data_IF_408993544193
#
_entry.id   IF_408993544193
#
_cell.length_a   1.000
_cell.length_b   1.000
_cell.length_c   1.000
_cell.angle_alpha   90.00
_cell.angle_beta   90.00
_cell.angle_gamma   90.00
#
_symmetry.space_group_name_H-M   'P 1'
#
loop_
_entity.id
_entity.type
_entity.pdbx_description
1 polymer ?
#
# COMPACT_ATOMS: atom_id res chain seq x y z
N UNK A 1 12.29 -22.70 -20.51
CA UNK A 1 11.68 -21.66 -20.10
C UNK A 1 10.35 -21.25 -19.75
N UNK A 2 9.76 -22.40 -19.82
CA UNK A 2 8.40 -22.39 -19.38
C UNK A 2 8.09 -23.95 -18.89
N UNK A 3 9.32 -24.32 -18.08
CA UNK A 3 8.45 -25.90 -18.30
C UNK A 3 7.97 -25.85 -16.72
N UNK A 4 7.72 -24.73 -15.65
CA UNK A 4 7.04 -24.39 -14.26
C UNK A 4 5.40 -24.72 -14.42
N UNK A 5 4.77 -24.70 -15.70
CA UNK A 5 3.99 -25.05 -16.75
C UNK A 5 3.30 -26.26 -16.31
N UNK A 6 4.07 -27.23 -16.85
CA UNK A 6 3.66 -28.28 -16.16
C UNK A 6 3.58 -29.42 -15.14
N UNK A 7 4.05 -27.76 -14.35
CA UNK A 7 4.08 -28.43 -12.69
C UNK A 7 3.04 -28.23 -11.46
N UNK A 8 2.35 -29.35 -11.27
CA UNK A 8 1.37 -28.52 -10.23
C UNK A 8 2.05 -27.87 -8.50
N UNK A 9 3.26 -27.69 -8.66
CA UNK A 9 3.72 -26.88 -7.22
C UNK A 9 4.10 -25.61 -8.05
N UNK A 10 4.15 -25.47 -9.02
CA UNK A 10 4.41 -23.97 -9.48
C UNK A 10 2.92 -23.57 -9.52
N UNK A 11 1.92 -23.93 -9.78
CA UNK A 11 0.13 -23.52 -10.07
C UNK A 11 0.10 -23.40 -8.46
N UNK A 12 0.72 -24.31 -7.67
CA UNK A 12 0.39 -23.67 -5.82
C UNK A 12 1.03 -22.69 -5.71
N UNK A 13 2.04 -22.27 -6.14
CA UNK A 13 2.94 -21.06 -5.31
C UNK A 13 2.70 -20.31 -6.29
N UNK A 14 2.30 -20.21 -7.45
CA UNK A 14 1.68 -19.16 -8.49
C UNK A 14 -0.02 -18.39 -7.54
N UNK A 15 -0.55 -19.34 -7.18
CA UNK A 15 -1.81 -19.04 -6.57
C UNK A 15 -1.24 -18.53 -5.20
N UNK A 16 -0.67 -19.36 -4.26
CA UNK A 16 -0.06 -18.86 -3.03
C UNK A 16 0.53 -17.52 -2.97
N UNK A 17 1.48 -16.97 -4.28
CA UNK A 17 1.91 -15.61 -3.91
C UNK A 17 0.71 -14.86 -4.88
N UNK A 18 0.14 -14.87 -6.01
CA UNK A 18 -0.94 -13.93 -5.96
C UNK A 18 -1.85 -13.71 -4.67
N UNK A 19 -2.37 -14.72 -4.00
CA UNK A 19 -2.93 -14.38 -2.60
C UNK A 19 -2.45 -13.60 -1.78
N UNK A 20 -1.35 -13.87 -1.69
CA UNK A 20 -0.06 -13.15 -0.78
C UNK A 20 -0.17 -11.32 -1.07
N UNK A 21 -0.06 -11.25 -2.65
CA UNK A 21 0.59 -10.05 -3.52
C UNK A 21 -0.80 -8.98 -3.02
N UNK A 22 -2.43 -9.95 -3.33
CA UNK A 22 -3.54 -9.31 -3.22
C UNK A 22 -3.61 -8.61 -1.60
N UNK A 23 -3.77 -10.17 -0.43
CA UNK A 23 -4.32 -9.80 1.02
C UNK A 23 -2.60 -8.06 0.92
N UNK A 24 -2.15 -8.54 1.19
CA UNK A 24 -0.91 -6.97 1.36
C UNK A 24 -0.88 -5.91 -0.05
N UNK A 25 -1.49 -6.34 -0.84
CA UNK A 25 -1.83 -5.02 -1.81
C UNK A 25 -3.46 -4.36 -1.23
N UNK A 26 -4.12 -4.73 -0.76
CA UNK A 26 -5.52 -4.46 -0.02
C UNK A 26 -5.26 -2.72 0.50
N UNK A 27 -4.26 -2.53 1.36
CA UNK A 27 -4.08 -1.23 1.89
C UNK A 27 -3.23 -0.16 1.13
N UNK A 28 -2.33 -0.60 -0.19
CA UNK A 28 -2.32 0.08 -1.16
C UNK A 28 -3.18 0.89 -2.25
N UNK A 29 -4.23 -0.29 -2.01
CA UNK A 29 -5.36 0.23 -2.74
C UNK A 29 -6.62 1.30 -2.18
N UNK A 30 -6.71 1.07 -0.71
CA UNK A 30 -7.07 1.98 0.05
C UNK A 30 -6.67 3.37 -0.03
N UNK A 31 -5.32 3.33 0.07
CA UNK A 31 -4.41 4.87 -0.05
C UNK A 31 -4.83 5.18 -1.61
N UNK A 32 -4.24 4.26 -2.38
CA UNK A 32 -4.88 5.05 -3.59
C UNK A 32 -5.97 5.27 -4.15
N UNK A 33 -6.96 5.31 -3.37
CA UNK A 33 -8.42 5.74 -2.81
C UNK A 33 -8.25 6.92 -2.56
N UNK A 34 -7.59 6.83 -1.46
CA UNK A 34 -7.84 8.48 -1.03
C UNK A 34 -7.11 9.41 -1.44
N UNK A 35 -5.60 9.44 -1.77
CA UNK A 35 -4.70 10.02 -2.55
C UNK A 35 -5.65 10.26 -3.95
N UNK A 36 -5.81 9.38 -4.55
CA UNK A 36 -6.94 9.74 -5.44
C UNK A 36 -8.05 10.91 -5.61
N UNK A 37 -8.63 10.65 -4.21
CA UNK A 37 -9.85 11.39 -4.36
C UNK A 37 -9.99 12.46 -4.38
N UNK A 38 -8.67 13.13 -3.88
CA UNK A 38 -7.82 14.89 -4.14
C UNK A 38 -8.17 15.18 -5.86
N UNK A 39 -8.27 14.34 -6.83
CA UNK A 39 -8.07 14.76 -7.81
C UNK A 39 -9.26 15.08 -8.25
N UNK A 40 -9.16 16.13 -9.23
CA UNK A 40 -10.80 16.98 -9.71
C UNK A 40 -11.38 15.65 -10.52
N UNK A 41 -12.59 15.30 -10.31
CA UNK A 41 -13.95 14.45 -10.50
C UNK A 41 -13.20 13.63 -11.92
N UNK A 42 -12.79 14.31 -13.31
CA UNK A 42 -12.23 13.76 -14.46
C UNK A 42 -11.16 13.40 -14.67
N UNK A 43 -10.37 13.86 -13.80
CA UNK A 43 -8.79 12.98 -13.53
C UNK A 43 -8.52 11.80 -12.53
N UNK A 44 -9.36 11.22 -11.94
CA UNK A 44 -9.39 10.14 -10.86
C UNK A 44 -9.20 9.02 -11.27
N UNK A 45 -10.22 8.64 -12.31
CA UNK A 45 -9.95 7.34 -13.17
C UNK A 45 -8.56 7.33 -13.58
N UNK A 46 -7.88 8.42 -14.53
CA UNK A 46 -6.81 8.04 -15.24
C UNK A 46 -5.58 8.18 -13.67
N UNK A 47 -6.10 9.20 -12.83
CA UNK A 47 -4.98 8.58 -11.38
C UNK A 47 -4.90 7.33 -10.96
N UNK A 48 -5.96 6.59 -10.81
CA UNK A 48 -6.00 5.53 -10.90
C UNK A 48 -5.32 4.43 -11.64
N UNK A 49 -5.55 4.04 -12.26
CA UNK A 49 -5.12 3.44 -13.66
C UNK A 49 -3.61 3.86 -13.75
N UNK A 50 -2.99 5.06 -13.93
CA UNK A 50 -1.73 5.37 -14.00
C UNK A 50 -0.90 4.94 -12.32
N UNK A 51 -1.25 5.57 -11.58
CA UNK A 51 -0.87 5.34 -10.07
C UNK A 51 -0.97 3.41 -10.08
N UNK A 52 -1.78 2.65 -10.28
CA UNK A 52 -1.31 0.90 -10.25
C UNK A 52 -0.68 1.02 -11.22
N UNK A 53 -0.51 1.53 -12.65
CA UNK A 53 0.46 1.07 -13.61
C UNK A 53 2.07 1.07 -13.18
N UNK A 54 1.73 2.34 -12.45
CA UNK A 54 3.33 2.72 -12.56
C UNK A 54 3.77 2.03 -10.78
N UNK A 55 3.01 1.78 -9.89
CA UNK A 55 3.10 0.78 -8.84
C UNK A 55 3.42 -0.69 -9.66
N UNK A 56 2.46 -1.01 -10.33
CA UNK A 56 3.05 -2.22 -10.83
C UNK A 56 4.89 -2.30 -11.52
N UNK A 57 5.05 -1.08 -12.61
CA UNK A 57 6.12 -1.32 -12.70
C UNK A 57 7.14 -1.32 -12.07
N UNK A 58 7.27 -0.19 -10.59
CA UNK A 58 8.35 -0.19 -9.55
C UNK A 58 8.48 -1.35 -8.92
N UNK A 59 7.30 -1.96 -9.00
CA UNK A 59 7.31 -3.24 -8.39
C UNK A 59 8.22 -4.51 -8.90
N UNK A 60 7.59 -4.93 -10.08
CA UNK A 60 8.43 -5.60 -11.14
C UNK A 60 9.55 -5.11 -11.15
N UNK A 61 10.03 -3.98 -11.29
CA UNK A 61 11.66 -3.12 -10.99
C UNK A 61 12.57 -3.82 -10.14
N UNK A 62 11.77 -3.77 -8.75
CA UNK A 62 12.04 -4.31 -7.41
C UNK A 62 12.67 -5.70 -7.38
N UNK A 63 11.27 -6.46 -7.92
CA UNK A 63 11.88 -8.16 -8.74
C UNK A 63 12.96 -8.10 -9.02
N UNK A 64 13.03 -7.57 -10.52
CA UNK A 64 14.35 -7.64 -11.41
C UNK A 64 15.20 -7.18 -10.50
N UNK A 65 15.38 -6.32 -9.75
CA UNK A 65 16.45 -5.89 -8.89
C UNK A 65 16.64 -6.76 -7.68
N UNK A 66 16.12 -8.21 -7.85
CA UNK A 66 17.01 -9.41 -6.81
C UNK A 66 17.93 -9.12 -6.01
N UNK A 67 18.97 -8.88 -6.67
CA UNK A 67 20.43 -9.37 -6.32
C UNK A 67 20.68 -7.34 -5.37
N UNK A 68 20.10 -6.65 -6.31
CA UNK A 68 20.40 -5.33 -4.99
C UNK A 68 19.17 -5.20 -3.86
N UNK A 69 18.03 -5.79 -4.34
CA UNK A 69 16.99 -5.88 -3.06
C UNK A 69 17.81 -6.84 -2.13
N UNK A 70 18.39 -7.93 -1.84
CA UNK A 70 19.16 -8.95 -0.99
C UNK A 70 20.03 -8.01 -0.43
N UNK A 71 21.04 -6.94 -1.49
CA UNK A 71 21.87 -6.45 -0.70
C UNK A 71 21.46 -4.79 0.30
N UNK A 72 20.25 -4.56 0.13
CA UNK A 72 19.38 -3.51 1.04
C UNK A 72 19.53 -4.80 2.39
N UNK A 73 19.23 -5.61 2.05
CA UNK A 73 18.86 -6.43 3.80
C UNK A 73 20.30 -6.86 4.34
N UNK A 74 21.33 -6.66 3.61
CA UNK A 74 23.10 -6.75 4.02
C UNK A 74 23.26 -5.92 5.02
N UNK A 75 23.86 -5.84 6.22
CA UNK A 75 24.68 -4.71 6.98
C UNK A 75 25.40 -3.65 6.23
N UNK A 76 24.59 -2.63 6.34
CA UNK A 76 25.45 -1.51 5.63
C UNK A 76 27.11 -1.12 6.93
N UNK A 77 26.49 -0.84 7.70
CA UNK A 77 27.45 -0.23 8.94
C UNK A 77 26.97 -0.52 10.31
N UNK A 78 27.20 -0.83 11.72
CA UNK A 78 27.32 -1.48 12.94
C UNK A 78 27.34 0.01 13.76
N UNK A 79 25.93 0.19 14.53
CA UNK A 79 26.22 1.64 15.69
C UNK A 79 25.79 1.20 16.72
N UNK A 80 26.14 1.13 17.60
CA UNK A 80 25.95 0.52 19.28
C UNK A 80 25.64 -0.67 19.28
N UNK A 81 26.28 -1.87 18.60
CA UNK A 81 25.73 -3.43 18.65
C UNK A 81 24.48 -3.44 17.78
N UNK A 82 23.65 -2.50 16.62
CA UNK A 82 23.03 -2.58 16.26
C UNK A 82 23.57 -2.47 14.65
N UNK A 83 22.93 -3.75 13.85
CA UNK A 83 23.31 -3.77 12.44
C UNK A 83 22.06 -3.14 11.76
N UNK A 84 22.78 -2.17 10.86
CA UNK A 84 21.75 -1.24 10.36
C UNK A 84 22.02 -1.78 9.07
N UNK A 85 20.46 -1.72 8.24
CA UNK A 85 20.98 -2.42 6.70
C UNK A 85 20.04 -1.43 5.84
N UNK A 86 20.54 -1.13 4.58
CA UNK A 86 19.64 -0.29 4.05
C UNK A 86 18.32 -0.49 3.39
N UNK A 87 17.42 -1.91 3.83
CA UNK A 87 15.90 -1.92 4.20
C UNK A 87 15.69 -1.36 5.19
N UNK A 88 16.46 -1.30 6.02
CA UNK A 88 16.05 -0.78 7.46
C UNK A 88 15.65 0.66 7.65
N UNK A 89 16.39 1.21 6.47
CA UNK A 89 16.63 3.29 6.53
C UNK A 89 15.40 3.61 5.82
N UNK A 90 14.87 2.90 4.59
CA UNK A 90 13.90 2.43 3.60
C UNK A 90 12.55 2.92 4.48
N UNK A 91 12.56 1.46 5.45
CA UNK A 91 11.31 1.09 6.22
C UNK A 91 11.03 2.51 7.15
N UNK A 92 12.57 2.96 7.74
CA UNK A 92 12.22 4.01 8.88
C UNK A 92 12.07 5.13 7.82
N UNK A 93 12.60 5.68 7.23
CA UNK A 93 11.95 6.86 6.07
C UNK A 93 10.77 6.71 5.48
N UNK A 94 10.10 5.47 5.12
CA UNK A 94 8.99 5.30 4.84
C UNK A 94 8.04 5.47 6.15
N UNK A 95 8.28 4.69 7.00
CA UNK A 95 7.44 4.90 8.64
C UNK A 95 7.04 6.22 8.90
N UNK A 96 8.28 6.93 8.97
CA UNK A 96 8.32 8.10 9.36
C UNK A 96 7.35 9.05 8.30
N UNK A 97 7.75 9.31 6.77
CA UNK A 97 6.91 9.82 6.06
C UNK A 97 5.58 9.34 6.18
N UNK A 98 5.04 8.21 6.04
CA UNK A 98 3.56 7.95 5.93
C UNK A 98 3.20 8.43 7.78
N UNK A 99 3.43 8.59 8.89
CA UNK A 99 2.89 8.91 10.02
C UNK A 99 2.68 10.21 9.79
N UNK A 100 3.91 11.04 9.66
CA UNK A 100 3.68 11.94 9.32
C UNK A 100 2.61 13.26 8.37
N UNK A 101 2.65 12.62 7.03
CA UNK A 101 1.79 12.35 5.99
C UNK A 101 0.25 12.50 6.61
N UNK A 102 0.02 10.93 7.08
CA UNK A 102 -0.98 10.55 7.69
C UNK A 102 -1.53 11.37 8.81
N UNK A 103 -1.07 12.15 9.73
CA UNK A 103 -1.18 13.02 10.63
C UNK A 103 -1.95 14.22 10.25
N UNK A 104 -0.84 14.95 9.10
CA UNK A 104 -1.76 15.93 8.08
C UNK A 104 -2.75 15.95 7.52
N UNK A 105 -2.87 14.75 7.02
CA UNK A 105 -4.15 14.12 6.42
C UNK A 105 -5.53 14.37 6.96
N UNK A 106 -5.12 13.63 8.95
CA UNK A 106 -5.99 13.88 9.74
C UNK A 106 -6.84 15.20 9.85
N UNK A 107 -5.79 16.04 9.97
CA UNK A 107 -5.82 17.01 10.91
C UNK A 107 -6.49 18.21 9.86
N UNK A 108 -5.68 17.84 8.51
CA UNK A 108 -7.11 18.64 7.50
C UNK A 108 -8.30 18.76 7.28
N UNK A 109 -8.36 17.04 7.11
CA UNK A 109 -9.93 16.01 7.05
C UNK A 109 -10.51 16.84 8.36
N UNK A 110 -9.85 16.87 9.75
CA UNK A 110 -11.02 17.67 10.61
C UNK A 110 -11.18 19.43 10.61
N UNK A 111 -10.42 19.54 10.60
CA UNK A 111 -10.24 21.29 10.85
C UNK A 111 -11.15 21.91 9.91
N UNK A 112 -11.75 21.31 8.67
CA UNK A 112 -13.16 21.74 8.24
C UNK A 112 -12.94 22.96 7.26
N UNK A 113 -11.31 23.26 7.34
CA UNK A 113 -10.65 24.56 6.86
C UNK A 113 -10.87 24.59 5.30
N UNK A 114 -11.68 25.50 5.22
CA UNK A 114 -11.70 26.01 3.70
C UNK A 114 -10.41 26.15 2.46
N UNK A 115 -10.58 25.31 1.61
CA UNK A 115 -8.56 24.87 1.35
C UNK A 115 -7.94 26.81 0.85
N UNK A 116 -6.46 26.85 1.27
CA UNK A 116 -6.02 27.46 0.40
C UNK A 116 -5.58 26.82 -0.64
N UNK A 117 -6.54 27.33 -1.81
CA UNK A 117 -6.29 27.44 -3.30
C UNK A 117 -5.06 26.92 -3.43
N UNK A 118 -4.38 25.89 -3.51
CA UNK A 118 -3.24 25.47 -4.26
C UNK A 118 -3.33 26.06 -5.65
N UNK A 119 -2.52 26.84 -5.68
CA UNK A 119 -2.12 27.57 -7.35
C UNK A 119 -1.50 26.44 -8.28
N UNK A 120 -1.33 25.32 -8.07
CA UNK A 120 -1.25 24.26 -9.10
C UNK A 120 -2.46 23.69 -10.05
N UNK A 121 -1.46 24.20 -11.47
CA UNK A 121 -2.52 23.68 -12.78
C UNK A 121 -2.88 21.95 -12.13
N UNK A 122 -4.14 21.40 -12.99
CA UNK A 122 -4.64 20.14 -12.52
C UNK A 122 -3.83 19.08 -12.69
N UNK A 123 -3.11 19.58 -14.12
CA UNK A 123 -2.11 18.48 -14.65
C UNK A 123 -0.72 17.95 -13.68
N UNK A 124 -0.39 18.96 -12.92
CA UNK A 124 0.32 19.05 -11.83
C UNK A 124 0.32 18.11 -10.62
N UNK A 125 -0.96 19.03 -10.10
CA UNK A 125 -1.84 18.06 -9.15
C UNK A 125 -1.81 16.17 -9.41
N UNK A 126 -2.16 15.63 -10.47
CA UNK A 126 -1.98 14.49 -11.15
C UNK A 126 -0.68 13.60 -10.87
N UNK A 127 0.63 14.67 -11.42
CA UNK A 127 1.91 13.85 -11.20
C UNK A 127 2.22 13.48 -9.45
N UNK A 128 2.00 15.40 -8.97
CA UNK A 128 2.26 14.87 -7.39
C UNK A 128 1.50 13.23 -6.70
N UNK A 129 0.27 13.37 -7.03
CA UNK A 129 -0.54 12.12 -6.47
C UNK A 129 0.15 10.73 -6.79
N UNK A 130 0.74 10.99 -8.54
CA UNK A 130 1.17 9.78 -8.95
C UNK A 130 1.94 8.98 -8.38
N UNK A 131 3.18 10.29 -8.15
CA UNK A 131 4.41 10.03 -7.42
C UNK A 131 4.17 9.66 -5.98
N UNK A 132 3.37 10.29 -5.05
CA UNK A 132 2.99 9.60 -3.84
C UNK A 132 2.95 8.37 -3.50
N UNK A 133 1.49 8.12 -4.64
CA UNK A 133 0.88 6.55 -4.53
C UNK A 133 2.68 5.86 -4.66
N UNK A 134 3.60 6.23 -6.14
CA UNK A 134 4.87 5.56 -5.98
C UNK A 134 5.70 5.52 -5.23
N UNK A 135 5.94 6.26 -4.31
CA UNK A 135 6.78 6.17 -3.23
C UNK A 135 6.15 5.31 -1.86
N UNK A 136 4.76 5.60 -1.87
CA UNK A 136 4.14 4.43 -0.84
C UNK A 136 4.37 3.06 -1.10
N UNK A 137 4.19 2.83 -2.82
CA UNK A 137 3.76 1.57 -2.98
C UNK A 137 5.57 0.66 -2.84
N UNK A 138 6.38 1.62 -2.77
CA UNK A 138 8.14 1.03 -2.94
C UNK A 138 8.34 1.13 -1.53
N UNK A 139 8.04 1.97 -0.57
CA UNK A 139 8.12 1.35 0.50
C UNK A 139 7.48 0.17 1.19
N UNK A 140 6.15 -0.15 0.69
CA UNK A 140 5.51 -1.13 1.22
C UNK A 140 5.46 -2.83 0.02
N UNK A 141 6.37 -2.34 -0.97
CA UNK A 141 6.66 -3.70 -2.03
C UNK A 141 8.01 -4.19 -1.53
N UNK A 142 9.14 -3.14 -0.96
CA UNK A 142 10.42 -3.77 -0.31
C UNK A 142 10.13 -5.14 0.61
N UNK A 143 9.29 -4.69 1.44
CA UNK A 143 8.95 -6.04 2.31
C UNK A 143 8.52 -7.24 1.41
N UNK A 144 7.04 -6.69 0.56
CA UNK A 144 6.45 -8.25 0.13
C UNK A 144 7.39 -8.19 -0.77
N UNK A 145 8.51 -7.84 -1.32
CA UNK A 145 9.23 -8.65 -2.79
C UNK A 145 10.19 -9.61 -1.54
N UNK A 146 10.88 -9.03 -0.51
CA UNK A 146 11.28 -9.56 0.29
C UNK A 146 11.08 -11.25 0.63
N UNK A 147 9.55 -11.53 1.02
CA UNK A 147 8.54 -12.31 1.15
C UNK A 147 8.85 -12.98 0.25
N UNK A 148 7.93 -12.56 -1.31
CA UNK A 148 7.92 -13.03 -2.25
C UNK A 148 9.15 -13.74 -2.83
N UNK A 149 10.62 -13.42 -2.76
CA UNK A 149 11.72 -14.11 -2.77
C UNK A 149 12.80 -15.42 -1.90
N UNK A 150 11.76 -15.09 -0.45
CA UNK A 150 11.66 -16.09 -0.20
C UNK A 150 10.98 -17.82 -0.12
N UNK A 151 9.99 -17.39 -0.68
CA UNK A 151 8.78 -18.48 -1.03
C UNK A 151 9.55 -19.00 -2.37
N UNK A 152 9.35 -18.21 -3.44
CA UNK A 152 10.11 -18.53 -4.87
C UNK A 152 10.79 -18.18 -5.03
N UNK A 153 11.49 -19.87 -5.83
CA UNK A 153 13.17 -19.36 -7.17
C UNK A 153 12.52 -19.06 -8.00
N UNK A 154 11.36 -18.66 -8.78
CA UNK A 154 11.24 -18.49 -9.91
C UNK A 154 10.72 -17.48 -10.57
N UNK A 155 11.45 -16.00 -10.55
CA UNK A 155 11.15 -14.51 -10.93
C UNK A 155 10.15 -14.64 -12.22
N UNK A 156 10.23 -15.94 -12.86
CA UNK A 156 8.67 -15.39 -13.94
C UNK A 156 7.27 -15.96 -13.27
N UNK A 157 7.31 -16.58 -12.19
CA UNK A 157 5.89 -17.03 -10.92
C UNK A 157 5.90 -15.92 -10.80
N UNK A 158 7.12 -14.89 -9.57
CA UNK A 158 6.84 -13.79 -9.02
C UNK A 158 6.16 -12.55 -10.20
N UNK A 159 6.59 -12.35 -10.94
CA UNK A 159 6.11 -11.44 -11.96
C UNK A 159 4.53 -11.44 -12.37
N UNK A 160 4.07 -12.90 -12.49
CA UNK A 160 3.25 -13.59 -12.90
C UNK A 160 1.92 -13.24 -11.70
N UNK A 161 3.20 -13.59 -10.34
CA UNK A 161 1.41 -13.53 -9.35
C UNK A 161 1.64 -12.08 -9.27
N UNK A 162 2.60 -10.74 -9.40
CA UNK A 162 2.23 -9.60 -9.52
C UNK A 162 1.42 -8.58 -10.44
N UNK A 163 1.34 -9.18 -11.93
CA UNK A 163 0.89 -9.13 -12.43
C UNK A 163 -0.77 -9.58 -12.21
N UNK A 164 -0.99 -10.43 -11.67
CA UNK A 164 -2.49 -11.42 -11.74
C UNK A 164 -2.92 -10.62 -10.24
N UNK A 165 -2.18 -9.92 -9.21
CA UNK A 165 -2.60 -8.87 -8.19
C UNK A 165 -2.73 -8.02 -8.81
N UNK A 166 -2.39 -6.94 -9.65
CA UNK A 166 -2.29 -6.00 -9.99
C UNK A 166 -3.89 -5.63 -11.07
N UNK A 167 -3.58 -6.38 -11.57
CA UNK A 167 -5.16 -6.81 -12.20
C UNK A 167 -6.44 -6.67 -11.31
N UNK A 168 -6.54 -7.88 -10.80
CA UNK A 168 -7.73 -8.07 -9.70
C UNK A 168 -7.27 -6.66 -8.84
N UNK A 169 -6.16 -5.69 -8.56
CA UNK A 169 -6.60 -4.54 -7.63
C UNK A 169 -6.92 -3.63 -8.82
N UNK A 170 -7.23 -3.46 -10.07
CA UNK A 170 -7.10 -2.52 -11.05
C UNK A 170 -8.69 -2.62 -11.19
N UNK A 171 -9.34 -3.56 -11.10
CA UNK A 171 -11.09 -4.13 -11.08
C UNK A 171 -11.72 -3.54 -9.71
N UNK A 172 -11.17 -3.43 -8.85
CA UNK A 172 -11.63 -3.38 -6.97
C UNK A 172 -11.70 -2.19 -6.79
N UNK A 173 -10.14 -1.26 -6.70
CA UNK A 173 -10.06 0.10 -6.83
C UNK A 173 -10.93 0.89 -7.05
N UNK A 174 -12.13 0.83 -8.13
CA UNK A 174 -12.86 1.99 -8.80
C UNK A 174 -13.54 1.68 -7.61
N UNK A 175 -14.80 0.57 -7.26
CA UNK A 175 -15.46 0.72 -6.39
C UNK A 175 -14.93 0.68 -5.00
N UNK A 176 -14.05 0.24 -4.28
CA UNK A 176 -13.33 1.11 -3.53
C UNK A 176 -13.40 2.44 -2.96
N UNK A 177 -12.61 2.97 -4.57
CA UNK A 177 -12.49 4.60 -4.09
C UNK A 177 -13.93 5.12 -4.02
N UNK A 178 -14.90 4.73 -4.81
CA UNK A 178 -15.96 5.50 -4.39
C UNK A 178 -16.71 5.00 -3.46
N UNK A 179 -16.25 4.01 -2.47
CA UNK A 179 -17.15 3.57 -1.11
C UNK A 179 -16.02 4.61 -0.05
N UNK A 180 -14.68 4.67 -0.49
CA UNK A 180 -14.05 5.62 0.33
C UNK A 180 -14.34 7.20 0.41
N UNK A 181 -15.30 7.51 -0.99
CA UNK A 181 -15.63 9.10 -1.41
C UNK A 181 -16.55 8.83 -0.47
N UNK A 182 -17.55 8.58 -0.55
CA UNK A 182 -18.88 8.20 -0.33
C UNK A 182 -19.09 8.12 1.42
N UNK A 183 -17.98 7.66 2.48
CA UNK A 183 -17.82 7.56 3.33
C UNK A 183 -16.85 8.00 4.14
N UNK A 184 -16.69 9.41 4.56
CA UNK A 184 -15.49 10.23 4.90
C UNK A 184 -14.90 9.82 6.32
N UNK A 185 -15.60 8.84 7.06
CA UNK A 185 -15.24 7.86 8.03
C UNK A 185 -14.48 6.68 7.71
N UNK A 186 -14.89 6.45 6.41
CA UNK A 186 -13.87 5.47 6.01
C UNK A 186 -12.36 5.84 5.75
N UNK A 187 -12.70 6.79 5.52
CA UNK A 187 -11.44 7.88 4.92
C UNK A 187 -10.39 8.50 6.50
N UNK A 188 -10.85 8.66 7.27
CA UNK A 188 -10.22 8.99 8.48
C UNK A 188 -9.39 7.64 8.82
N UNK A 189 -10.60 6.19 9.08
CA UNK A 189 -10.17 5.20 9.58
C UNK A 189 -8.86 4.50 9.25
N UNK A 190 -8.88 4.88 7.32
CA UNK A 190 -7.87 4.44 6.54
C UNK A 190 -6.51 5.48 6.79
N UNK A 191 -6.64 6.45 7.00
CA UNK A 191 -5.65 7.39 7.49
C UNK A 191 -5.00 6.70 8.86
N UNK A 192 -5.52 6.70 9.74
CA UNK A 192 -5.13 5.83 11.29
C UNK A 192 -4.66 4.54 11.01
N UNK A 193 -4.99 3.84 9.88
CA UNK A 193 -4.09 2.46 9.79
C UNK A 193 -3.12 2.73 9.27
N UNK A 194 -2.84 3.62 8.29
CA UNK A 194 -1.83 4.20 7.32
C UNK A 194 -0.81 4.79 8.86
N UNK A 195 -1.02 5.91 9.81
CA UNK A 195 -0.26 5.62 11.26
C UNK A 195 0.32 4.66 11.59
N UNK A 196 -0.86 3.77 12.21
CA UNK A 196 -0.30 2.24 12.86
C UNK A 196 0.67 1.65 11.38
N UNK A 197 0.72 1.35 10.72
CA UNK A 197 1.31 0.72 9.83
C UNK A 197 3.08 1.74 9.76
N UNK A 198 2.91 3.18 9.46
CA UNK A 198 4.24 3.29 10.01
C UNK A 198 4.83 3.42 10.70
N UNK A 199 3.81 3.50 11.86
CA UNK A 199 4.37 3.00 13.22
C UNK A 199 4.84 1.62 13.65
N UNK A 200 4.80 1.05 12.69
CA UNK A 200 5.11 -0.62 12.50
C UNK A 200 6.18 -0.42 11.75
N UNK A 201 6.74 0.05 10.68
CA UNK A 201 7.79 0.26 9.69
C UNK A 201 8.62 0.62 10.29
N UNK A 202 8.88 2.16 11.45
CA UNK A 202 9.55 2.31 11.90
C UNK A 202 9.88 1.21 12.89
N UNK A 203 9.20 0.55 13.51
CA UNK A 203 9.47 -1.10 14.60
C UNK A 203 10.50 -1.60 13.91
N UNK A 204 9.85 -2.00 13.03
CA UNK A 204 10.50 -3.30 11.91
C UNK A 204 12.19 -2.36 11.60
N UNK A 205 12.43 -1.48 11.72
CA UNK A 205 13.36 -1.18 10.93
C UNK A 205 14.79 -0.71 11.86
N UNK A 206 14.02 -1.40 13.39
CA UNK A 206 14.60 -1.39 14.76
C UNK A 206 14.65 -2.90 14.69
N UNK A 207 14.51 -3.91 14.36
CA UNK A 207 14.38 -5.35 14.48
C UNK A 207 13.77 -5.63 15.42
N UNK A 208 11.96 -4.90 15.50
CA UNK A 208 11.35 -5.18 15.98
C UNK A 208 10.11 -5.89 15.51
N UNK A 209 10.05 -6.94 15.15
CA UNK A 209 9.35 -7.46 14.56
C UNK A 209 7.84 -7.92 15.32
N UNK A 210 6.97 -6.69 14.43
CA UNK A 210 5.16 -7.35 14.69
C UNK A 210 4.33 -8.11 13.98
N UNK A 211 3.99 -9.42 14.49
CA UNK A 211 3.64 -9.94 13.41
C UNK A 211 2.02 -9.46 12.73
N UNK A 212 2.08 -9.42 11.10
CA UNK A 212 1.25 -8.58 10.49
C UNK A 212 -0.53 -8.97 11.07
N UNK A 213 -0.49 -10.68 11.04
CA UNK A 213 -1.91 -11.12 11.57
C UNK A 213 -2.20 -10.00 13.04
N UNK A 214 -1.68 -9.40 13.61
CA UNK A 214 -2.46 -8.60 14.52
C UNK A 214 -2.62 -6.99 13.79
N UNK A 215 -2.04 -6.87 13.14
CA UNK A 215 -2.30 -5.57 12.03
C UNK A 215 -3.76 -5.96 11.64
N UNK A 216 -3.53 -6.75 10.46
CA UNK A 216 -4.48 -7.41 9.59
C UNK A 216 -5.93 -7.37 10.66
N UNK A 217 -5.80 -7.99 11.72
CA UNK A 217 -6.87 -8.63 12.91
C UNK A 217 -8.08 -7.43 12.83
N UNK A 218 -6.57 -6.50 13.57
CA UNK A 218 -7.08 -4.82 14.17
C UNK A 218 -7.58 -4.29 12.84
N UNK A 219 -7.06 -4.53 11.71
CA UNK A 219 -7.44 -3.72 10.56
C UNK A 219 -9.19 -4.11 10.27
N UNK A 220 -9.35 -5.62 9.90
CA UNK A 220 -10.39 -5.99 9.90
C UNK A 220 -11.97 -5.61 10.90
N UNK A 221 -11.23 -5.62 12.24
CA UNK A 221 -12.52 -5.89 13.42
C UNK A 221 -12.59 -4.17 13.38
N UNK A 222 -11.72 -3.29 12.98
CA UNK A 222 -12.05 -1.97 13.03
C UNK A 222 -12.94 -1.31 11.56
N UNK A 223 -12.92 -2.21 10.51
CA UNK A 223 -13.62 -2.06 9.41
C UNK A 223 -14.86 -2.29 9.81
N UNK A 224 -15.13 -3.68 10.59
CA UNK A 224 -16.61 -4.14 10.51
C UNK A 224 -17.23 -3.48 11.00
N UNK A 225 -16.87 -3.41 12.63
CA UNK A 225 -17.43 -1.59 13.57
C UNK A 225 -17.76 -0.56 12.64
N UNK A 226 -17.09 0.18 12.03
CA UNK A 226 -17.17 1.04 11.08
C UNK A 226 -18.37 1.17 10.18
N UNK A 227 -18.10 -0.29 9.32
CA UNK A 227 -19.87 -0.87 8.06
C UNK A 227 -21.10 -0.65 9.47
N UNK A 228 -20.84 -1.30 10.47
CA UNK A 228 -22.05 -1.46 11.75
C UNK A 228 -22.53 0.16 11.76
N UNK A 229 -21.54 0.64 12.04
CA UNK A 229 -21.80 2.79 12.30
C UNK A 229 -22.51 3.23 11.45
N UNK A 230 -22.09 2.66 9.76
CA UNK A 230 -22.65 3.25 8.29
C UNK A 230 -23.82 3.07 8.54
N UNK A 231 -24.23 1.60 9.04
CA UNK A 231 -25.73 0.89 8.60
C UNK A 231 -26.59 1.72 9.91
N UNK A 232 -26.25 1.53 10.88
CA UNK A 232 -26.78 2.42 12.03
C UNK A 232 -27.51 3.57 11.54
N UNK A 233 -26.19 5.08 11.30
CA UNK A 233 -26.94 6.08 10.67
C UNK A 233 -27.62 6.14 9.51
N UNK A 234 -27.46 4.93 8.73
CA UNK A 234 -28.35 4.66 7.20
C UNK A 234 -30.03 4.47 8.13
N UNK A 235 -30.49 4.28 9.32
CA UNK A 235 -31.67 3.75 9.63
C UNK A 235 -32.21 5.02 10.70
N UNK A 236 -31.16 5.27 10.82
CA UNK A 236 -31.74 6.97 11.93
C UNK A 236 -32.26 8.06 10.95
N UNK A 237 -31.53 8.07 9.59
CA UNK A 237 -31.76 9.03 8.38
C UNK A 237 -33.23 8.63 7.48
N UNK A 238 -34.12 7.48 7.93
CA UNK A 238 -34.72 6.79 6.89
C UNK A 238 -36.44 6.24 7.84
N UNK A 239 -35.88 6.46 8.97
CA UNK A 239 -36.73 6.55 10.29
C UNK A 239 -37.29 7.53 10.61
#
# INVERSE_FOLDING_TARGET
MFEWIFSIDAWITLATLSALEIVLGIDNIIFLAILVSKLPPEHRDKGRILGLAFAMITRILLLLSLFWVMKLVTPLFSVLDNEISGRDLVLLLGGLFLIVKSIKEIKEQISHQEESQSHFKASNKLWIVVAEIAVIDIVFSLDSVITAVGIAQDVTIMIIAVIIAVAVMLFASKPIADFVEKYPSIKILALAFLVLIGVVLVAESFDIHIDKAYIYTAMAFALVVQILNILDQRKEKNG
#
